data_IF_297957839753
#
_entry.id   IF_297957839753
#
_cell.length_a   1.000
_cell.length_b   1.000
_cell.length_c   1.000
_cell.angle_alpha   90.00
_cell.angle_beta   90.00
_cell.angle_gamma   90.00
#
_symmetry.space_group_name_H-M   'P 1'
#
loop_
_entity.id
_entity.type
_entity.pdbx_description
1 polymer ?
#
# COMPACT_ATOMS: atom_id res chain seq x y z
N UNK A 1 7.64 -0.38 17.96
CA UNK A 1 7.24 1.13 17.42
C UNK A 1 6.09 1.01 16.82
N UNK A 2 4.79 1.51 16.99
CA UNK A 2 3.65 1.52 16.64
C UNK A 2 3.64 2.54 14.99
N UNK A 3 2.61 2.08 13.94
CA UNK A 3 2.54 2.30 12.78
C UNK A 3 2.38 3.98 12.98
N UNK A 4 1.58 4.69 13.87
CA UNK A 4 0.54 5.76 14.52
C UNK A 4 2.30 6.75 14.62
N UNK A 5 2.55 6.14 15.81
CA UNK A 5 3.93 7.01 16.22
C UNK A 5 5.13 7.17 15.23
N UNK A 6 5.65 6.40 13.85
CA UNK A 6 6.03 6.65 12.72
C UNK A 6 5.30 7.63 12.21
N UNK A 7 4.28 7.33 12.15
CA UNK A 7 3.59 8.85 11.06
C UNK A 7 3.70 10.13 11.78
N UNK A 8 3.63 9.93 13.39
CA UNK A 8 3.94 11.38 14.21
C UNK A 8 5.28 11.81 14.52
N UNK A 9 6.48 10.98 14.46
CA UNK A 9 7.96 11.37 14.49
C UNK A 9 8.78 11.18 13.49
N UNK A 10 8.43 10.31 12.51
CA UNK A 10 9.57 9.70 11.57
C UNK A 10 8.36 9.60 10.00
N UNK A 11 7.50 10.84 10.12
CA UNK A 11 6.95 10.91 8.61
C UNK A 11 7.21 12.07 8.22
N UNK A 12 7.38 12.49 6.75
CA UNK A 12 7.48 14.28 6.05
C UNK A 12 6.49 14.31 5.28
N UNK A 13 5.53 15.23 5.71
CA UNK A 13 4.27 15.85 4.82
C UNK A 13 5.11 16.58 3.16
N UNK A 14 4.76 16.49 2.14
CA UNK A 14 5.09 17.02 1.12
C UNK A 14 3.89 17.30 0.11
N UNK A 15 3.99 18.60 -0.25
CA UNK A 15 2.78 19.41 -1.26
C UNK A 15 2.96 18.61 -2.82
N UNK A 16 4.28 18.25 -2.90
CA UNK A 16 4.60 18.64 -4.42
C UNK A 16 4.87 17.25 -5.02
N UNK A 17 3.97 16.58 -5.73
CA UNK A 17 3.45 16.58 -7.18
C UNK A 17 1.72 16.85 -6.62
N UNK A 18 1.23 16.28 -4.97
CA UNK A 18 0.23 16.14 -4.58
C UNK A 18 0.47 16.15 -2.85
N UNK A 19 -0.33 16.34 -2.32
CA UNK A 19 -0.34 16.07 -0.71
C UNK A 19 0.10 14.84 -0.63
N UNK A 20 1.20 14.34 0.10
CA UNK A 20 1.52 12.81 0.55
C UNK A 20 2.06 13.27 1.58
N UNK A 21 2.42 11.72 2.56
CA UNK A 21 3.28 11.51 3.77
C UNK A 21 4.66 10.58 3.41
N UNK A 22 5.75 10.30 3.36
CA UNK A 22 6.56 9.59 3.70
C UNK A 22 6.63 9.24 4.56
N UNK A 23 6.93 7.95 4.78
CA UNK A 23 7.30 6.95 6.41
C UNK A 23 7.95 6.41 6.26
N UNK A 24 9.43 6.63 7.48
CA UNK A 24 10.23 5.56 7.72
C UNK A 24 10.11 5.31 8.71
N UNK A 25 10.64 3.80 8.71
CA UNK A 25 10.51 2.89 9.85
C UNK A 25 9.26 2.39 10.16
N UNK A 26 8.04 2.50 9.63
CA UNK A 26 6.69 2.18 10.18
C UNK A 26 6.41 0.77 10.65
N UNK A 27 6.54 0.16 10.20
CA UNK A 27 6.49 -1.32 11.07
C UNK A 27 7.86 -1.87 11.77
N UNK A 28 7.11 -2.83 12.39
CA UNK A 28 8.34 -3.56 13.35
C UNK A 28 9.20 -5.29 12.10
N UNK A 29 9.89 -5.33 13.12
CA UNK A 29 10.83 -6.73 12.19
C UNK A 29 9.94 -7.87 12.47
N UNK A 30 8.80 -8.10 13.15
CA UNK A 30 7.56 -9.04 13.49
C UNK A 30 6.89 -8.97 12.04
N UNK A 31 6.07 -7.69 11.86
CA UNK A 31 5.31 -7.51 10.91
C UNK A 31 6.09 -7.25 9.60
N UNK A 32 7.11 -6.83 9.22
CA UNK A 32 8.03 -7.25 8.02
C UNK A 32 8.37 -8.73 7.82
N UNK A 33 8.72 -9.09 8.82
CA UNK A 33 8.90 -10.91 9.10
C UNK A 33 7.37 -11.71 7.95
N UNK A 34 6.49 -11.15 8.96
CA UNK A 34 4.89 -11.82 7.94
C UNK A 34 4.67 -11.42 6.72
N UNK A 35 4.94 -10.24 6.38
CA UNK A 35 4.87 -9.84 5.14
C UNK A 35 5.92 -10.45 4.21
N UNK A 36 7.28 -10.93 4.30
CA UNK A 36 8.14 -11.21 3.63
C UNK A 36 7.81 -12.86 3.12
N UNK A 37 7.46 -13.47 4.72
CA UNK A 37 6.79 -14.74 4.33
C UNK A 37 6.07 -15.42 4.44
N UNK A 38 4.76 -14.82 3.82
CA UNK A 38 3.45 -14.67 3.21
C UNK A 38 3.58 -15.34 2.17
N UNK A 39 3.07 -16.47 1.72
CA UNK A 39 3.06 -17.52 0.45
C UNK A 39 2.15 -16.22 -0.59
N UNK A 40 2.52 -15.60 -1.63
CA UNK A 40 1.68 -15.13 -2.59
C UNK A 40 2.07 -16.20 -3.79
N UNK A 41 1.37 -16.70 -4.50
CA UNK A 41 0.94 -17.63 -5.81
C UNK A 41 1.87 -17.52 -6.77
N UNK A 42 2.40 -18.19 -7.15
CA UNK A 42 3.46 -17.64 -8.54
C UNK A 42 2.26 -18.26 -10.19
N UNK A 43 1.04 -18.44 -10.36
CA UNK A 43 0.31 -18.44 -10.97
C UNK A 43 0.78 -17.61 -12.45
N UNK A 44 0.62 -17.99 -13.45
CA UNK A 44 1.31 -17.16 -14.58
C UNK A 44 0.26 -16.36 -14.63
N UNK A 45 0.88 -14.65 -15.46
CA UNK A 45 0.54 -13.53 -15.36
C UNK A 45 0.25 -13.06 -16.12
N UNK A 46 -0.95 -11.47 -16.34
CA UNK A 46 -1.30 -10.82 -17.47
C UNK A 46 -0.82 -9.62 -16.66
N UNK A 47 0.41 -9.20 -17.23
CA UNK A 47 1.06 -7.79 -16.74
C UNK A 47 0.61 -6.70 -17.97
N UNK A 48 -0.57 -6.71 -18.07
CA UNK A 48 -0.73 -5.29 -19.20
C UNK A 48 -0.78 -3.97 -18.87
N UNK A 49 -0.74 -4.08 -17.32
CA UNK A 49 -0.23 -2.77 -16.80
C UNK A 49 -1.56 -2.13 -16.42
N UNK A 50 -3.13 -2.44 -17.01
CA UNK A 50 -4.39 -2.27 -16.42
C UNK A 50 -5.04 -1.74 -15.14
N UNK A 51 -4.57 -3.06 -14.72
CA UNK A 51 -5.01 -3.21 -13.49
C UNK A 51 -4.10 -3.67 -12.17
N UNK A 52 -3.91 -3.41 -10.82
CA UNK A 52 -2.53 -4.01 -10.03
C UNK A 52 -3.34 -5.80 -9.52
N UNK A 53 -4.68 -5.78 -9.90
CA UNK A 53 -4.75 -7.40 -9.28
C UNK A 53 -6.36 -7.55 -10.69
N UNK A 54 -6.33 -8.85 -10.91
CA UNK A 54 -7.10 -9.50 -12.23
C UNK A 54 -8.40 -8.98 -12.89
N UNK A 55 -7.68 -8.46 -14.36
CA UNK A 55 -8.66 -8.12 -15.11
C UNK A 55 -10.22 -8.52 -15.60
N UNK A 56 -9.93 -9.75 -15.65
CA UNK A 56 -10.99 -10.79 -16.18
C UNK A 56 -11.87 -10.87 -15.39
N UNK A 57 -11.14 -11.14 -13.79
CA UNK A 57 -12.39 -11.22 -13.22
C UNK A 57 -12.29 -13.37 -12.71
N UNK A 58 -11.92 -13.97 -13.48
CA UNK A 58 -11.54 -15.52 -13.79
C UNK A 58 -11.38 -15.86 -12.58
N UNK A 59 -10.49 -14.94 -11.69
CA UNK A 59 -9.64 -15.11 -10.77
C UNK A 59 -7.93 -15.26 -10.43
N UNK A 60 -7.51 -15.51 -11.70
CA UNK A 60 -6.19 -15.54 -12.04
C UNK A 60 -5.53 -14.60 -11.43
N UNK A 61 -5.27 -13.39 -11.72
CA UNK A 61 -4.52 -12.10 -10.60
C UNK A 61 -4.80 -11.95 -9.92
N UNK A 62 -5.91 -12.26 -9.29
CA UNK A 62 -6.14 -11.95 -7.89
C UNK A 62 -5.86 -12.97 -6.79
N UNK A 63 -5.21 -13.69 -7.36
CA UNK A 63 -3.77 -14.43 -6.47
C UNK A 63 -2.35 -13.47 -6.43
N UNK A 64 -2.34 -12.53 -6.74
CA UNK A 64 -1.07 -11.71 -6.55
C UNK A 64 -0.99 -10.50 -5.30
N UNK A 65 -2.52 -10.82 -4.54
CA UNK A 65 -2.93 -9.66 -3.44
C UNK A 65 -3.29 -10.99 -2.34
N UNK A 66 -2.89 -10.91 -1.07
CA UNK A 66 -2.50 -11.81 -0.35
C UNK A 66 -4.04 -10.44 0.41
N UNK A 67 -5.07 -10.78 0.62
CA UNK A 67 -6.40 -9.79 1.43
C UNK A 67 -5.85 -10.31 2.93
N UNK A 68 -6.03 -9.47 3.98
CA UNK A 68 -6.02 -9.96 5.39
C UNK A 68 -7.53 -10.28 5.43
N UNK A 69 -8.08 -11.00 6.08
CA UNK A 69 -9.56 -11.07 6.43
C UNK A 69 -9.86 -11.82 7.63
N UNK A 70 -10.35 -12.07 8.58
CA UNK A 70 -10.88 -12.79 9.60
C UNK A 70 -10.50 -14.14 9.58
N UNK A 71 -10.62 -14.52 8.74
CA UNK A 71 -10.35 -15.68 8.61
C UNK A 71 -8.61 -16.22 8.14
N UNK A 72 -8.04 -15.40 8.06
CA UNK A 72 -6.38 -15.89 8.19
C UNK A 72 -5.69 -14.73 8.58
N UNK A 73 -6.06 -13.82 9.46
CA UNK A 73 -5.79 -12.55 10.68
C UNK A 73 -5.32 -13.72 11.57
N UNK A 74 -5.29 -14.32 12.20
CA UNK A 74 -4.78 -15.69 13.39
C UNK A 74 -3.14 -16.28 13.03
N UNK A 75 -3.07 -16.66 11.29
CA UNK A 75 -1.67 -16.48 10.48
C UNK A 75 -0.64 -15.36 11.00
N UNK A 76 -1.17 -14.02 11.30
CA UNK A 76 -0.17 -13.04 11.19
C UNK A 76 -0.15 -12.47 12.30
N UNK A 77 0.12 -12.74 13.48
CA UNK A 77 -0.25 -12.11 14.90
C UNK A 77 0.35 -10.39 15.27
N UNK A 78 1.78 -10.25 14.47
CA UNK A 78 2.16 -8.72 14.34
C UNK A 78 1.26 -7.96 13.32
N UNK A 79 0.57 -8.15 12.26
CA UNK A 79 -0.23 -7.82 11.56
C UNK A 79 -1.58 -7.53 12.00
N UNK A 80 -2.40 -8.69 13.11
CA UNK A 80 -3.45 -8.50 13.91
C UNK A 80 -2.89 -7.02 14.57
N UNK A 81 -1.86 -6.76 15.23
CA UNK A 81 -1.84 -5.74 15.98
C UNK A 81 -1.48 -4.50 15.09
N UNK A 82 -1.46 -4.41 14.22
CA UNK A 82 -1.44 -3.39 12.81
C UNK A 82 -3.19 -2.54 12.76
N UNK A 83 -3.46 -3.82 12.28
CA UNK A 83 -5.22 -4.08 12.18
C UNK A 83 -5.85 -3.52 13.19
N UNK A 84 -5.67 -3.83 15.21
CA UNK A 84 -5.94 -3.34 15.87
C UNK A 84 -5.42 -1.64 15.94
N UNK A 85 -4.28 -1.83 15.91
CA UNK A 85 -3.92 -0.01 16.18
C UNK A 85 -4.49 0.99 14.97
N UNK A 86 -4.74 0.01 13.47
CA UNK A 86 -5.46 1.28 12.70
C UNK A 86 -6.99 1.33 13.08
N UNK A 87 -7.72 0.17 13.95
CA UNK A 87 -9.13 0.64 14.23
C UNK A 87 -9.56 1.02 15.14
N UNK A 88 -8.28 1.60 15.95
CA UNK A 88 -8.39 2.45 17.06
C UNK A 88 -8.96 3.85 17.00
N UNK A 89 -9.96 4.19 17.83
CA UNK A 89 -10.74 5.72 17.81
C UNK A 89 -9.69 6.49 17.55
N UNK A 90 -8.80 6.50 18.05
CA UNK A 90 -7.79 8.27 18.41
C UNK A 90 -6.82 7.60 17.41
N UNK A 91 -6.54 6.36 16.78
CA UNK A 91 -5.81 6.51 15.85
C UNK A 91 -6.08 6.90 14.63
N UNK A 92 -7.65 6.57 14.30
CA UNK A 92 -8.40 6.85 12.95
C UNK A 92 -8.73 8.62 13.21
N UNK A 93 -9.53 8.75 14.27
CA UNK A 93 -9.01 10.21 14.44
C UNK A 93 -8.16 10.99 13.93
N UNK A 94 -6.76 10.63 14.45
CA UNK A 94 -5.74 11.30 14.33
C UNK A 94 -5.43 10.87 12.59
N UNK A 95 -5.60 9.74 12.09
CA UNK A 95 -5.38 10.12 10.58
C UNK A 95 -6.17 10.86 9.84
N UNK A 96 -7.72 10.91 10.43
CA UNK A 96 -8.42 11.13 9.81
C UNK A 96 -8.46 13.22 9.98
N UNK A 97 -7.92 13.62 10.57
CA UNK A 97 -7.06 15.28 10.92
C UNK A 97 -5.91 15.56 9.69
N UNK A 98 -5.01 14.87 10.29
CA UNK A 98 -3.99 14.82 9.25
C UNK A 98 -3.96 14.68 7.42
N UNK A 99 -5.33 13.47 7.39
CA UNK A 99 -5.65 13.53 5.81
C UNK A 99 -6.73 14.45 5.66
N UNK A 100 -6.88 15.28 6.65
CA UNK A 100 -8.08 16.37 6.16
C UNK A 100 -9.39 15.59 5.88
N UNK A 101 -9.93 14.29 6.18
CA UNK A 101 -10.52 13.10 5.92
C UNK A 101 -11.36 12.72 6.70
N UNK A 102 -12.73 12.93 6.75
CA UNK A 102 -13.80 11.40 7.89
C UNK A 102 -13.28 10.55 7.33
N UNK A 103 -12.84 8.98 8.12
CA UNK A 103 -12.54 8.04 8.21
C UNK A 103 -13.96 7.06 9.25
N UNK A 104 -14.89 8.16 9.93
CA UNK A 104 -15.77 7.03 10.31
C UNK A 104 -16.85 6.41 9.75
N UNK A 105 -17.42 5.10 9.63
CA UNK A 105 -17.98 4.13 9.11
C UNK A 105 -17.63 4.03 8.02
N UNK A 106 -16.36 4.00 7.74
CA UNK A 106 -15.37 3.33 6.44
C UNK A 106 -15.13 2.04 6.90
N UNK A 107 -14.28 1.28 6.25
CA UNK A 107 -13.50 0.11 6.38
C UNK A 107 -12.27 0.31 6.17
N UNK A 108 -11.65 -0.97 6.92
CA UNK A 108 -10.22 -0.94 6.63
C UNK A 108 -10.18 -2.21 5.68
N UNK A 109 -9.37 -1.98 4.59
CA UNK A 109 -8.77 -3.12 3.69
C UNK A 109 -7.11 -3.13 3.87
N UNK A 110 -6.68 -4.35 4.31
CA UNK A 110 -5.36 -4.57 4.00
C UNK A 110 -4.77 -6.02 2.93
N UNK A 111 -3.92 -5.88 2.25
CA UNK A 111 -3.08 -6.66 0.97
C UNK A 111 -2.08 -6.47 1.33
N UNK A 112 -1.44 -8.32 1.58
CA UNK A 112 0.15 -8.45 1.04
C UNK A 112 0.42 -8.22 0.01
N UNK A 113 1.98 -7.73 -0.98
CA UNK A 113 1.68 -7.87 -2.29
C UNK A 113 3.28 -8.28 -2.37
N UNK A 114 2.97 -8.85 -3.83
CA UNK A 114 4.36 -9.78 -4.29
C UNK A 114 4.80 -9.45 -5.67
N UNK A 115 4.80 -8.10 -6.00
CA UNK A 115 5.06 -7.75 -7.52
C UNK A 115 6.41 -8.54 -8.03
N UNK A 116 6.48 -9.00 -9.44
CA UNK A 116 7.74 -9.80 -9.75
C UNK A 116 7.81 -9.20 -11.14
N UNK A 117 8.77 -9.97 -12.05
CA UNK A 117 9.02 -9.48 -13.09
C UNK A 117 8.01 -9.62 -14.44
N UNK A 118 8.26 -8.69 -14.46
CA UNK A 118 7.40 -8.19 -15.42
C UNK A 118 6.14 -7.16 -15.18
N UNK A 119 6.18 -7.12 -14.13
CA UNK A 119 4.50 -6.16 -13.50
C UNK A 119 5.19 -4.57 -13.50
N UNK A 120 3.88 -4.05 -14.02
CA UNK A 120 4.00 -2.57 -13.79
C UNK A 120 2.71 -2.07 -13.99
N UNK A 121 2.17 -0.96 -13.59
CA UNK A 121 1.25 -0.39 -13.53
C UNK A 121 0.64 0.98 -14.16
N UNK A 122 0.05 1.41 -15.39
CA UNK A 122 -0.11 2.74 -15.95
C UNK A 122 -0.28 3.68 -14.76
N UNK A 123 -0.28 4.94 -14.98
CA UNK A 123 -0.76 6.26 -14.33
C UNK A 123 -2.12 5.82 -13.87
N UNK A 124 -2.45 6.18 -12.72
CA UNK A 124 -3.99 6.02 -12.26
C UNK A 124 -4.31 6.90 -11.20
N UNK A 125 -5.51 7.42 -11.14
CA UNK A 125 -6.23 7.58 -9.80
C UNK A 125 -6.64 6.39 -8.67
N UNK A 126 -6.96 6.39 -7.64
CA UNK A 126 -7.33 5.81 -6.68
C UNK A 126 -9.22 5.90 -7.48
N UNK A 127 -9.47 4.79 -6.98
CA UNK A 127 -11.61 4.66 -6.72
C UNK A 127 -11.61 5.42 -5.83
N UNK A 128 -12.86 6.21 -6.49
CA UNK A 128 -13.84 6.96 -5.11
C UNK A 128 -13.49 6.17 -3.67
N UNK A 129 -13.94 5.39 -3.71
CA UNK A 129 -14.40 4.58 -2.02
C UNK A 129 -13.05 4.58 -1.57
N UNK A 130 -11.64 4.44 -2.08
CA UNK A 130 -10.66 4.50 -1.15
C UNK A 130 -10.64 6.29 -0.65
N UNK A 131 -10.83 6.31 0.80
CA UNK A 131 -10.79 7.12 1.21
C UNK A 131 -8.82 7.77 1.74
N UNK A 132 -8.70 6.76 1.79
CA UNK A 132 -6.91 6.79 2.01
C UNK A 132 -6.20 5.75 1.55
N UNK A 133 -5.01 5.83 0.97
CA UNK A 133 -4.10 4.65 0.08
C UNK A 133 -2.65 5.00 0.87
N UNK A 134 -2.17 3.88 1.36
CA UNK A 134 -0.76 3.84 1.97
C UNK A 134 -0.39 2.50 1.54
N UNK A 135 0.96 2.34 1.33
CA UNK A 135 2.17 1.28 1.07
C UNK A 135 3.20 1.54 1.36
N UNK A 136 3.53 0.55 1.96
CA UNK A 136 4.34 0.38 2.71
C UNK A 136 5.25 -0.79 2.16
N UNK A 137 6.42 -0.42 2.21
CA UNK A 137 7.61 -1.28 1.45
C UNK A 137 8.30 -2.44 2.29
N UNK A 138 8.58 -3.64 1.80
CA UNK A 138 9.51 -4.43 2.44
C UNK A 138 10.48 -5.11 1.46
N UNK A 139 11.53 -4.52 1.79
CA UNK A 139 12.81 -4.97 0.53
C UNK A 139 13.77 -5.80 1.10
N UNK A 140 13.23 -7.21 1.54
CA UNK A 140 14.07 -8.08 1.59
C UNK A 140 15.47 -8.50 0.89
N UNK A 141 14.95 -8.49 -0.37
CA UNK A 141 16.17 -9.05 -1.26
C UNK A 141 17.05 -7.73 -1.91
N UNK A 142 16.99 -6.17 -1.48
CA UNK A 142 18.07 -5.72 -1.88
C UNK A 142 17.62 -4.92 -3.31
N UNK A 143 16.51 -5.50 -3.95
CA UNK A 143 16.29 -4.35 -5.06
C UNK A 143 16.67 -3.04 -5.32
N UNK A 144 16.39 -2.84 -6.49
CA UNK A 144 16.91 -1.66 -7.08
C UNK A 144 15.50 -0.83 -6.27
N UNK A 145 16.21 0.72 -5.52
CA UNK A 145 15.25 1.94 -4.73
C UNK A 145 14.21 2.47 -6.01
N UNK A 146 14.89 2.36 -7.62
CA UNK A 146 13.96 2.64 -8.13
C UNK A 146 12.69 2.05 -8.78
N UNK A 147 12.68 0.62 -7.72
CA UNK A 147 11.05 -0.41 -7.87
C UNK A 147 10.06 0.64 -7.22
N UNK A 148 10.15 2.25 -6.50
CA UNK A 148 9.22 2.70 -5.69
C UNK A 148 8.30 3.05 -6.71
N UNK A 149 7.24 3.47 -5.83
CA UNK A 149 5.98 4.02 -6.84
C UNK A 149 6.03 5.37 -7.57
N UNK A 150 5.72 5.82 -8.58
CA UNK A 150 5.81 6.91 -9.45
C UNK A 150 4.93 7.72 -9.34
N UNK A 151 4.44 9.30 -8.69
CA UNK A 151 3.99 10.39 -9.42
C UNK A 151 3.94 10.89 -10.57
N UNK A 152 3.11 11.08 -10.86
CA UNK A 152 2.90 11.54 -12.89
C UNK A 152 2.52 13.36 -12.43
N UNK A 153 2.90 14.32 -13.18
CA UNK A 153 2.01 15.58 -13.29
C UNK A 153 0.89 15.19 -14.38
N UNK A 154 -0.19 16.31 -14.72
CA UNK A 154 -0.90 16.01 -15.38
C UNK A 154 -0.78 15.58 -16.65
N UNK A 155 0.18 15.92 -17.46
CA UNK A 155 0.90 15.76 -18.62
C UNK A 155 1.64 14.17 -18.61
N UNK A 156 1.71 13.11 -17.65
CA UNK A 156 1.88 11.85 -17.55
C UNK A 156 3.55 11.88 -17.62
N UNK A 157 3.84 12.76 -17.36
CA UNK A 157 5.31 12.97 -16.86
C UNK A 157 5.75 12.12 -15.32
N UNK A 158 6.80 11.72 -15.24
CA UNK A 158 7.48 11.24 -14.03
C UNK A 158 7.81 12.36 -13.35
N UNK A 159 7.16 12.62 -12.00
CA UNK A 159 7.24 13.73 -10.89
C UNK A 159 8.60 13.63 -10.16
N UNK A 160 8.32 12.36 -9.58
CA UNK A 160 8.94 12.16 -8.54
C UNK A 160 8.67 10.29 -8.21
N UNK A 161 9.77 9.55 -8.06
CA UNK A 161 9.81 8.16 -7.11
C UNK A 161 9.60 7.90 -5.99
N UNK A 162 8.91 7.47 -5.56
CA UNK A 162 9.25 7.14 -3.97
C UNK A 162 9.84 6.18 -3.96
N UNK A 163 11.30 5.88 -3.24
CA UNK A 163 12.24 4.89 -3.41
C UNK A 163 11.53 3.66 -2.68
N UNK A 164 12.26 2.53 -3.11
CA UNK A 164 11.56 1.24 -2.71
C UNK A 164 12.23 0.82 -1.75
N UNK A 165 12.95 1.62 -0.87
CA UNK A 165 13.59 1.51 0.62
C UNK A 165 13.19 0.36 1.80
N UNK A 166 13.58 -0.76 2.45
CA UNK A 166 13.43 -1.70 3.42
C UNK A 166 12.78 -0.74 4.61
N UNK A 167 11.12 -1.15 5.06
CA UNK A 167 10.97 -0.51 6.02
C UNK A 167 10.45 0.91 5.88
N UNK A 168 9.54 1.38 4.73
CA UNK A 168 9.63 2.72 4.08
C UNK A 168 8.68 2.87 3.19
N UNK A 169 8.00 4.16 3.24
CA UNK A 169 6.93 4.27 2.22
C UNK A 169 5.55 5.61 2.41
N UNK A 170 4.55 5.47 1.69
CA UNK A 170 3.66 6.87 1.62
C UNK A 170 2.11 6.60 2.20
N UNK A 171 2.07 7.56 2.08
CA UNK A 171 0.20 7.77 2.04
C UNK A 171 -0.32 8.95 1.57
N UNK A 172 -1.19 8.77 1.26
CA UNK A 172 -1.93 9.71 0.73
C UNK A 172 -3.76 10.01 0.87
N UNK A 173 -4.02 11.27 0.88
CA UNK A 173 -5.46 11.02 0.35
C UNK A 173 -6.19 11.13 -1.59
N UNK A 174 -6.91 10.51 -1.75
CA UNK A 174 -7.11 10.06 -3.15
C UNK A 174 -7.53 11.85 -3.35
N UNK A 175 -7.02 11.88 -4.69
CA UNK A 175 -7.20 13.52 -5.59
C UNK A 175 -7.51 12.90 -7.06
N UNK A 176 -7.59 14.35 -7.46
CA UNK A 176 -7.81 14.42 -9.29
C UNK A 176 -6.39 14.41 -9.61
N UNK A 177 -5.79 14.92 -8.76
CA UNK A 177 -3.95 15.06 -9.29
C UNK A 177 -3.21 14.06 -8.62
N UNK A 178 -3.83 13.21 -7.58
CA UNK A 178 -2.37 12.21 -7.40
C UNK A 178 -2.72 10.82 -8.15
N UNK A 179 -1.96 11.32 -8.83
CA UNK A 179 -1.52 10.25 -10.71
C UNK A 179 -0.25 9.54 -10.13
N UNK A 180 -0.72 8.49 -9.89
CA UNK A 180 0.41 7.11 -9.73
C UNK A 180 0.64 5.73 -10.19
N UNK A 181 1.64 5.04 -10.07
CA UNK A 181 1.69 3.80 -11.32
C UNK A 181 2.98 3.41 -10.51
N UNK A 182 3.71 2.27 -11.20
CA UNK A 182 4.61 1.69 -11.28
C UNK A 182 5.43 1.52 -12.80
N UNK A 183 6.37 2.62 -13.27
CA UNK A 183 6.78 2.00 -15.12
C UNK A 183 7.48 1.04 -14.73
N UNK A 184 7.20 0.14 -16.24
CA UNK A 184 8.08 -0.64 -16.73
C UNK A 184 9.55 -1.12 -15.89
N UNK A 185 10.26 -1.59 -15.28
CA UNK A 185 10.99 -1.87 -14.54
C UNK A 185 11.53 -3.00 -14.70
N UNK A 186 12.95 -3.26 -14.05
CA UNK A 186 13.50 -4.78 -14.17
C UNK A 186 13.37 -4.92 -12.26
N UNK A 187 12.08 -6.30 -12.24
CA UNK A 187 12.02 -6.96 -10.44
C UNK A 187 13.10 -7.88 -10.59
N UNK A 188 14.14 -8.36 -9.39
CA UNK A 188 14.92 -9.19 -9.91
C UNK A 188 14.31 -10.43 -9.18
N UNK A 189 13.81 -10.17 -8.28
CA UNK A 189 13.24 -11.62 -7.41
C UNK A 189 11.68 -10.97 -6.89
N UNK A 190 11.94 -9.86 -6.39
CA UNK A 190 10.22 -9.89 -5.67
C UNK A 190 10.40 -8.33 -4.91
N UNK A 191 9.32 -7.57 -5.58
CA UNK A 191 9.14 -6.35 -4.93
C UNK A 191 8.12 -6.56 -4.34
N UNK A 192 8.22 -6.72 -2.27
CA UNK A 192 7.15 -6.90 -1.47
C UNK A 192 6.77 -5.36 -0.75
N UNK A 193 5.50 -5.43 -0.73
CA UNK A 193 4.63 -4.69 0.27
C UNK A 193 3.38 -4.81 0.86
N UNK A 194 3.12 -4.18 1.69
CA UNK A 194 1.75 -3.70 2.28
C UNK A 194 1.28 -2.84 1.67
N UNK A 195 -0.31 -2.75 1.22
CA UNK A 195 -1.07 -2.16 0.92
C UNK A 195 -2.12 -1.72 1.94
N UNK A 196 -2.90 -0.47 2.69
CA UNK A 196 -3.71 -0.54 3.42
C UNK A 196 -4.80 0.52 3.18
N UNK A 197 -5.47 0.73 2.94
CA UNK A 197 -6.93 1.70 2.62
C UNK A 197 -7.91 1.83 3.63
N UNK A 198 -8.19 2.47 3.83
CA UNK A 198 -9.59 3.06 4.18
C UNK A 198 -11.04 3.32 3.18
N UNK A 199 -11.57 2.53 2.93
CA UNK A 199 -12.70 2.33 2.04
C UNK A 199 -14.20 2.53 2.51
N UNK A 200 -14.75 2.95 1.42
CA UNK A 200 -16.27 2.82 1.80
C UNK A 200 -16.94 1.69 1.34
N UNK A 201 -16.92 0.72 0.76
CA UNK A 201 -17.31 -0.66 0.51
C UNK A 201 -16.83 -1.56 1.73
N UNK A 202 -18.03 -2.33 2.29
CA UNK A 202 -17.73 -3.25 3.28
C UNK A 202 -16.54 -4.24 3.09
N UNK A 203 -15.80 -4.46 4.28
CA UNK A 203 -14.39 -5.23 4.66
C UNK A 203 -14.92 -5.95 5.72
N UNK A 204 -14.10 -7.01 6.64
CA UNK A 204 -14.34 -7.72 7.13
C UNK A 204 -13.89 -6.72 8.75
N UNK A 205 -13.16 -5.42 8.48
CA UNK A 205 -13.04 -4.55 9.54
C UNK A 205 -13.59 -2.90 9.74
N UNK A 206 -14.64 -3.07 10.42
CA UNK A 206 -15.43 -1.77 10.23
C UNK A 206 -14.52 -0.72 11.26
N UNK A 207 -15.10 0.73 11.08
CA UNK A 207 -14.16 1.63 11.11
C UNK A 207 -15.41 2.52 12.06
#
# INVERSE_FOLDING_TARGET
>A
MTLINAIKNNSRKILDPFTHWEIDKPLSEEMLKEICQTKISDAPRLYDGTRAADKTGDGLDGTLRYYLDKNNIHQHPALKLLVDELLNNESVRYLGSILNKDLSGSFLRIEIIADRNGFWLEPHTDIKEKLMSMLLYANPYKESENLGTDFYTSDLKISKTVPYKHNYGYMFTRGKNTLHGLEKKEIIKERRSIQINYVTFETDWNV
#
